data_IF_282550950576
#
_entry.id   IF_282550950576
#
_cell.length_a   1.000
_cell.length_b   1.000
_cell.length_c   1.000
_cell.angle_alpha   90.00
_cell.angle_beta   90.00
_cell.angle_gamma   90.00
#
_symmetry.space_group_name_H-M   'P 1'
#
loop_
_entity.id
_entity.type
_entity.pdbx_description
1 polymer ?
#
# COMPACT_ATOMS: atom_id res chain seq x y z
N UNK A 1 -34.81 -31.88 -58.58
CA UNK A 1 -33.41 -31.95 -58.77
C UNK A 1 -33.07 -30.14 -58.47
N UNK A 2 -33.00 -29.27 -57.53
CA UNK A 2 -31.71 -29.47 -56.62
C UNK A 2 -31.71 -29.11 -55.57
N UNK A 3 -31.04 -29.85 -54.40
CA UNK A 3 -31.15 -29.09 -53.18
C UNK A 3 -29.97 -28.19 -52.89
N UNK A 4 -29.62 -27.37 -52.50
CA UNK A 4 -28.57 -25.99 -52.65
C UNK A 4 -28.42 -26.29 -51.02
N UNK A 5 -27.59 -27.12 -50.75
CA UNK A 5 -27.71 -27.54 -48.73
C UNK A 5 -26.20 -25.92 -48.49
N UNK A 6 -26.70 -24.81 -47.98
CA UNK A 6 -25.60 -23.84 -48.00
C UNK A 6 -25.23 -24.14 -46.03
N UNK A 7 -23.58 -24.75 -46.17
CA UNK A 7 -23.47 -24.91 -44.91
C UNK A 7 -22.59 -23.54 -44.73
N UNK A 8 -23.33 -23.00 -43.52
CA UNK A 8 -22.74 -21.54 -42.92
C UNK A 8 -21.62 -22.27 -42.05
N UNK A 9 -20.12 -21.43 -42.51
CA UNK A 9 -18.51 -21.79 -41.87
C UNK A 9 -18.85 -20.43 -40.79
N UNK A 10 -19.11 -20.63 -39.41
CA UNK A 10 -18.98 -19.85 -38.22
C UNK A 10 -17.97 -19.88 -38.45
N UNK A 11 -16.86 -19.10 -38.58
CA UNK A 11 -15.73 -18.38 -38.11
C UNK A 11 -15.64 -17.94 -36.74
N UNK A 12 -15.63 -18.94 -35.51
CA UNK A 12 -15.70 -17.98 -34.15
C UNK A 12 -14.48 -17.55 -34.03
N UNK A 13 -14.62 -15.63 -33.95
CA UNK A 13 -13.53 -15.27 -33.62
C UNK A 13 -13.25 -15.12 -31.67
N UNK A 14 -11.97 -15.79 -31.53
CA UNK A 14 -11.37 -16.45 -30.37
C UNK A 14 -10.90 -14.85 -30.02
N UNK A 15 -11.85 -13.68 -29.66
CA UNK A 15 -10.93 -12.69 -28.74
C UNK A 15 -10.06 -13.06 -27.90
N UNK A 16 -9.03 -13.40 -27.98
CA UNK A 16 -8.12 -13.68 -26.97
C UNK A 16 -7.88 -12.15 -25.91
N UNK A 17 -8.72 -12.39 -24.67
CA UNK A 17 -8.51 -11.08 -23.55
C UNK A 17 -6.92 -10.55 -23.49
N UNK A 18 -6.38 -9.97 -23.81
CA UNK A 18 -5.04 -9.18 -23.07
C UNK A 18 -5.44 -8.73 -22.08
N UNK A 19 -4.90 -9.19 -21.05
CA UNK A 19 -4.54 -8.77 -19.57
C UNK A 19 -3.58 -7.32 -20.11
N UNK A 20 -4.52 -6.61 -19.71
CA UNK A 20 -3.69 -5.22 -19.78
C UNK A 20 -2.75 -5.18 -18.68
N UNK A 21 -1.12 -4.75 -18.70
CA UNK A 21 -0.54 -4.28 -17.11
C UNK A 21 -1.36 -2.90 -16.73
N UNK A 22 -1.79 -3.26 -15.56
CA UNK A 22 -1.88 -2.19 -14.94
C UNK A 22 -0.93 -1.72 -13.53
N UNK A 23 -0.56 -0.16 -13.94
CA UNK A 23 0.09 1.07 -13.20
C UNK A 23 -0.43 1.54 -12.29
N UNK A 24 0.11 1.49 -11.16
CA UNK A 24 -0.14 2.75 -10.51
C UNK A 24 0.93 3.64 -9.61
N UNK A 25 0.83 4.57 -9.53
CA UNK A 25 2.15 5.73 -8.95
C UNK A 25 1.98 6.73 -7.99
N UNK A 26 2.34 6.32 -6.79
CA UNK A 26 2.04 7.43 -5.26
C UNK A 26 2.99 8.18 -5.22
N UNK A 27 2.49 9.09 -4.85
CA UNK A 27 3.93 10.18 -4.28
C UNK A 27 3.48 11.33 -3.23
N UNK A 28 4.20 11.42 -2.13
CA UNK A 28 3.92 12.33 -1.08
C UNK A 28 5.13 12.61 -0.07
N UNK A 29 4.64 13.00 1.19
CA UNK A 29 5.56 13.01 2.33
C UNK A 29 4.97 12.52 3.38
N UNK A 30 6.05 12.16 4.29
CA UNK A 30 5.87 11.37 5.44
C UNK A 30 5.50 12.65 6.65
N UNK A 31 4.95 12.16 7.96
CA UNK A 31 5.33 13.35 8.90
C UNK A 31 6.38 13.19 9.77
N UNK A 32 6.38 12.37 9.85
CA UNK A 32 7.46 11.37 10.28
C UNK A 32 8.13 10.41 10.32
N UNK A 33 9.45 9.96 10.99
CA UNK A 33 10.16 8.65 10.53
C UNK A 33 9.68 7.17 10.79
N UNK A 34 8.75 7.41 11.61
CA UNK A 34 7.75 6.55 11.53
C UNK A 34 6.89 5.88 10.90
N UNK A 35 6.33 6.96 10.01
CA UNK A 35 5.08 7.28 9.24
C UNK A 35 5.15 5.59 8.33
N UNK A 36 3.54 5.69 7.97
CA UNK A 36 3.43 4.02 6.77
C UNK A 36 2.12 4.75 6.01
N UNK A 37 2.94 4.36 4.83
CA UNK A 37 1.29 4.25 3.70
C UNK A 37 1.48 3.44 2.61
N UNK A 38 -0.05 3.19 3.28
CA UNK A 38 -0.63 1.70 2.53
C UNK A 38 -1.82 1.57 1.58
N UNK A 39 -1.41 1.04 0.86
CA UNK A 39 -2.24 0.62 -0.63
C UNK A 39 -2.80 -0.50 -0.32
N UNK A 40 -4.06 -0.65 -1.11
CA UNK A 40 -4.84 -2.33 -1.24
C UNK A 40 -4.94 -1.96 -2.53
N UNK A 41 -4.52 -3.31 -3.09
CA UNK A 41 -5.06 -4.00 -4.02
C UNK A 41 -5.60 -5.26 -4.35
N UNK A 42 -6.53 -5.21 -5.41
CA UNK A 42 -6.72 -7.01 -5.93
C UNK A 42 -6.01 -7.59 -6.76
N UNK A 43 -5.58 -9.00 -6.80
CA UNK A 43 -5.48 -9.73 -7.72
C UNK A 43 -6.49 -10.15 -8.66
N UNK A 44 -6.99 -10.61 -9.70
CA UNK A 44 -7.92 -10.75 -10.18
C UNK A 44 -7.74 -12.06 -10.58
N UNK A 45 -6.42 -12.61 -11.17
CA UNK A 45 -6.04 -14.28 -11.53
C UNK A 45 -5.25 -14.98 -10.53
N UNK A 46 -5.55 -16.42 -10.94
CA UNK A 46 -3.68 -17.08 -10.35
C UNK A 46 -2.71 -16.70 -10.90
N UNK A 47 -1.33 -16.68 -9.91
CA UNK A 47 0.05 -16.66 -10.39
C UNK A 47 0.42 -14.67 -10.77
N UNK A 48 -0.35 -14.10 -10.42
CA UNK A 48 -0.43 -12.86 -11.23
C UNK A 48 1.00 -12.33 -10.54
N UNK A 49 2.00 -12.12 -11.44
CA UNK A 49 3.25 -11.26 -11.12
C UNK A 49 2.96 -9.70 -10.97
N UNK A 50 2.69 -9.36 -9.40
CA UNK A 50 3.41 -8.07 -9.00
C UNK A 50 4.40 -7.53 -9.07
N UNK A 51 4.55 -6.27 -9.13
CA UNK A 51 5.97 -5.45 -8.58
C UNK A 51 5.59 -4.47 -8.33
N UNK A 52 6.27 -4.20 -7.06
CA UNK A 52 6.56 -2.92 -6.27
C UNK A 52 7.48 -2.49 -6.13
N UNK A 53 7.89 -0.92 -6.31
CA UNK A 53 9.11 -0.62 -6.40
C UNK A 53 8.89 0.59 -5.85
N UNK A 54 10.19 1.29 -4.88
CA UNK A 54 9.63 2.19 -4.60
C UNK A 54 10.84 3.47 -5.67
N UNK A 55 10.56 4.79 -5.75
CA UNK A 55 11.88 5.17 -6.07
C UNK A 55 12.00 6.66 -5.11
N UNK A 56 12.18 6.59 -3.96
CA UNK A 56 11.87 7.71 -3.21
C UNK A 56 14.13 8.05 -2.72
N UNK A 57 14.51 6.94 -2.58
CA UNK A 57 15.65 7.23 -2.01
C UNK A 57 16.61 7.71 -3.37
N UNK A 58 16.82 7.36 -4.66
CA UNK A 58 17.76 7.55 -5.83
C UNK A 58 16.76 8.27 -6.56
N UNK A 59 15.12 8.47 -6.36
CA UNK A 59 14.67 9.19 -7.72
C UNK A 59 14.60 8.30 -8.72
N UNK A 60 13.95 9.01 -10.41
CA UNK A 60 13.37 8.34 -11.19
C UNK A 60 12.75 8.69 -12.08
N UNK A 61 12.28 8.15 -12.92
CA UNK A 61 11.12 8.52 -13.36
C UNK A 61 10.17 7.28 -13.02
N UNK A 62 9.00 7.51 -12.80
CA UNK A 62 7.92 6.59 -11.86
C UNK A 62 6.85 6.24 -13.47
N UNK A 63 6.53 5.13 -12.69
CA UNK A 63 5.31 4.60 -13.87
C UNK A 63 4.12 4.84 -14.49
N UNK A 64 4.15 6.67 -13.67
CA UNK A 64 2.85 7.74 -14.76
C UNK A 64 3.98 8.30 -15.35
N UNK A 65 5.08 8.07 -16.14
CA UNK A 65 5.88 8.61 -16.15
C UNK A 65 6.66 10.26 -16.01
N UNK A 66 6.19 10.35 -14.86
CA UNK A 66 6.76 11.96 -13.22
C UNK A 66 8.15 10.94 -13.14
N UNK A 67 8.48 12.64 -13.67
CA UNK A 67 10.39 12.33 -13.00
C UNK A 67 10.09 12.75 -11.31
N UNK A 68 11.06 11.63 -10.80
CA UNK A 68 11.31 11.55 -9.51
C UNK A 68 12.42 12.34 -8.71
N UNK A 69 12.92 12.99 -7.90
CA UNK A 69 13.98 14.11 -8.14
C UNK A 69 14.74 12.64 -6.94
N UNK A 70 16.11 12.79 -7.17
CA UNK A 70 17.50 12.36 -5.34
C UNK A 70 16.76 12.86 -4.69
N UNK A 71 16.85 11.79 -3.16
CA UNK A 71 16.88 12.63 -1.85
C UNK A 71 15.63 12.22 -0.99
N UNK A 72 15.22 11.33 -1.53
CA UNK A 72 13.99 11.14 -0.72
C UNK A 72 14.60 10.17 0.64
N UNK A 73 14.37 9.61 1.62
CA UNK A 73 14.48 8.76 2.29
C UNK A 73 14.52 7.25 1.77
N UNK A 74 15.27 6.47 3.06
CA UNK A 74 15.90 4.79 3.21
C UNK A 74 14.11 4.23 3.10
N UNK A 75 13.71 3.30 1.90
CA UNK A 75 12.34 3.02 1.87
C UNK A 75 12.72 1.52 2.27
N UNK A 76 11.70 1.26 3.09
CA UNK A 76 10.90 -0.63 3.19
C UNK A 76 9.77 -0.97 2.57
N UNK A 77 9.33 -1.79 1.91
CA UNK A 77 8.49 -2.56 1.79
C UNK A 77 7.82 -3.67 2.55
N UNK A 78 6.86 -3.79 2.34
CA UNK A 78 5.65 -4.90 2.93
C UNK A 78 4.85 -5.41 2.16
N UNK A 79 4.37 -6.72 2.02
CA UNK A 79 2.90 -7.23 1.21
C UNK A 79 2.34 -8.10 2.79
N UNK A 80 0.98 -7.99 2.53
CA UNK A 80 0.62 -8.56 3.36
C UNK A 80 -0.69 -9.24 2.42
N UNK A 81 -1.32 -10.46 2.77
CA UNK A 81 -2.50 -10.78 2.45
C UNK A 81 -3.83 -10.26 3.31
N UNK A 82 -4.82 -10.79 2.78
CA UNK A 82 -5.91 -9.86 3.96
C UNK A 82 -6.27 -10.68 5.16
N UNK A 83 -5.46 -11.67 5.76
CA UNK A 83 -5.58 -11.99 6.84
C UNK A 83 -4.37 -11.48 7.42
N UNK A 84 -3.86 -10.54 7.18
CA UNK A 84 -2.61 -9.93 7.72
C UNK A 84 -1.44 -10.43 7.77
N UNK A 85 -1.50 -11.82 7.51
CA UNK A 85 -0.35 -12.25 7.07
C UNK A 85 0.71 -11.47 6.04
N UNK A 86 1.68 -11.59 6.69
CA UNK A 86 3.13 -10.83 6.32
C UNK A 86 3.65 -12.32 5.26
N UNK A 87 3.50 -11.54 3.64
CA UNK A 87 4.16 -12.47 2.57
C UNK A 87 5.82 -12.16 2.36
N UNK A 88 6.09 -10.86 2.06
CA UNK A 88 7.10 -10.33 1.82
C UNK A 88 7.47 -8.89 2.49
N UNK A 89 8.97 -8.92 2.74
CA UNK A 89 9.51 -7.60 3.07
C UNK A 89 10.81 -7.74 2.05
N UNK A 90 11.15 -6.52 1.99
CA UNK A 90 12.12 -5.90 1.43
C UNK A 90 12.93 -4.03 1.72
N UNK A 91 14.04 -4.20 2.24
CA UNK A 91 14.09 -2.55 2.15
C UNK A 91 15.31 -2.04 1.09
N UNK A 92 15.37 -3.26 -0.25
CA UNK A 92 16.81 -2.78 -0.97
C UNK A 92 16.41 -3.50 -2.54
N UNK A 93 17.62 -3.23 -2.93
CA UNK A 93 17.47 -4.60 -4.41
C UNK A 93 16.92 -3.85 -5.37
N UNK A 94 16.54 -2.23 -4.97
CA UNK A 94 15.94 -1.82 -6.97
C UNK A 94 17.28 -1.43 -7.65
N UNK A 95 17.52 -1.65 -8.64
CA UNK A 95 18.85 -1.19 -9.39
C UNK A 95 19.55 0.41 -9.37
N UNK A 96 18.49 1.21 -9.18
CA UNK A 96 18.57 2.65 -9.27
C UNK A 96 19.69 3.04 -8.25
N UNK A 97 20.68 3.94 -9.07
CA UNK A 97 21.78 4.11 -7.63
C UNK A 97 21.44 6.23 -7.39
N UNK A 98 21.83 6.50 -6.12
CA UNK A 98 21.63 7.77 -6.07
C UNK A 98 22.40 8.69 -6.32
N UNK A 99 22.21 9.66 -6.93
CA UNK A 99 23.23 10.38 -7.76
C UNK A 99 23.92 11.51 -6.76
N UNK A 100 23.32 11.59 -5.10
CA UNK A 100 24.13 12.51 -4.18
C UNK A 100 24.52 11.47 -3.11
N UNK A 101 24.00 9.96 -3.09
CA UNK A 101 25.26 9.37 -2.43
C UNK A 101 25.95 7.91 -2.48
N UNK A 102 25.52 7.78 -4.00
CA UNK A 102 26.56 6.73 -4.45
C UNK A 102 25.75 5.01 -4.46
N UNK A 103 24.92 5.54 -3.52
CA UNK A 103 23.95 4.26 -2.74
C UNK A 103 23.15 3.84 -3.59
N UNK A 104 22.30 2.19 -3.60
CA UNK A 104 21.25 1.76 -4.03
C UNK A 104 20.26 0.88 -2.87
N UNK A 105 19.56 1.85 -2.14
CA UNK A 105 18.51 1.84 -1.11
C UNK A 105 17.02 1.70 -1.77
N UNK A 106 16.67 1.91 -2.50
CA UNK A 106 15.14 2.06 -3.14
C UNK A 106 15.10 0.19 -3.12
N UNK A 107 13.73 0.67 -2.44
CA UNK A 107 13.13 -1.04 -2.21
C UNK A 107 12.36 -1.64 -3.21
N UNK A 108 12.70 -2.88 -3.87
CA UNK A 108 11.96 -3.85 -4.83
C UNK A 108 11.49 -5.17 -4.24
N UNK A 109 10.07 -5.01 -4.72
CA UNK A 109 9.34 -6.28 -3.99
C UNK A 109 8.74 -6.99 -5.66
N UNK A 110 8.95 -8.80 -6.04
CA UNK A 110 8.60 -8.88 -7.11
C UNK A 110 8.14 -10.50 -6.28
N UNK A 111 6.96 -10.47 -6.98
CA UNK A 111 5.64 -11.33 -5.91
C UNK A 111 4.96 -12.68 -6.60
N UNK A 112 4.80 -13.50 -6.96
CA UNK A 112 3.61 -13.99 -7.82
C UNK A 112 2.47 -14.40 -6.53
N UNK A 113 1.22 -13.60 -6.92
CA UNK A 113 0.02 -13.92 -5.75
C UNK A 113 -1.07 -14.44 -6.78
N UNK A 114 -1.91 -15.07 -5.74
CA UNK A 114 -3.21 -15.56 -6.13
C UNK A 114 -4.06 -14.78 -6.33
N UNK A 115 -5.11 -15.19 -6.87
CA UNK A 115 -6.63 -14.20 -6.88
C UNK A 115 -7.02 -14.04 -5.16
N UNK A 116 -7.01 -12.48 -4.81
CA UNK A 116 -7.00 -12.36 -3.44
C UNK A 116 -7.25 -10.59 -3.43
N UNK A 117 -7.23 -10.05 -2.49
CA UNK A 117 -6.94 -9.06 -1.94
C UNK A 117 -5.90 -8.24 -0.96
N UNK A 118 -4.96 -7.78 -0.75
CA UNK A 118 -3.54 -7.81 -0.79
C UNK A 118 -3.11 -6.61 -0.24
N UNK A 119 -2.41 -6.23 0.76
CA UNK A 119 -1.97 -4.87 1.38
C UNK A 119 -0.41 -4.38 1.28
N UNK A 120 -0.21 -3.81 0.27
CA UNK A 120 1.42 -3.14 0.13
C UNK A 120 1.52 -1.80 1.24
N UNK A 121 2.50 -2.12 2.21
CA UNK A 121 3.02 -0.76 3.08
C UNK A 121 4.17 -0.32 2.52
N UNK A 122 4.54 1.00 2.76
CA UNK A 122 6.01 1.68 2.72
C UNK A 122 6.32 2.22 3.71
N UNK A 123 7.16 2.41 4.59
CA UNK A 123 7.61 2.79 5.30
C UNK A 123 9.42 3.19 5.18
N UNK A 124 10.07 4.25 6.39
CA UNK A 124 11.05 4.32 6.29
C UNK A 124 11.78 3.07 7.20
N UNK A 125 13.20 2.55 6.77
CA UNK A 125 14.07 1.45 7.17
C UNK A 125 14.55 2.74 7.89
N UNK A 126 14.39 1.96 9.42
CA UNK A 126 13.98 0.55 10.10
C UNK A 126 12.86 0.80 11.06
N UNK A 127 11.67 0.81 10.24
CA UNK A 127 10.48 0.62 10.77
C UNK A 127 10.16 -0.56 10.64
N UNK A 128 10.34 -1.74 11.53
CA UNK A 128 10.09 -2.85 10.80
C UNK A 128 8.73 -3.42 11.50
N UNK A 129 7.61 -4.52 10.52
CA UNK A 129 7.11 -4.99 10.87
C UNK A 129 7.41 -6.04 12.41
N UNK A 130 6.52 -6.70 13.45
CA UNK A 130 6.84 -6.90 14.40
C UNK A 130 5.99 -8.14 14.91
N UNK A 131 4.66 -8.22 14.74
CA UNK A 131 3.47 -8.68 14.94
C UNK A 131 2.18 -7.76 15.12
N UNK A 132 1.32 -8.24 14.89
CA UNK A 132 -0.21 -8.30 15.07
C UNK A 132 -0.77 -7.38 13.86
N UNK A 133 -2.17 -7.06 13.79
CA UNK A 133 -2.82 -6.22 12.75
C UNK A 133 -1.83 -5.35 12.44
N UNK A 134 -1.82 -5.32 10.58
CA UNK A 134 -1.37 -4.67 9.78
C UNK A 134 -1.02 -2.68 10.72
N UNK A 135 -2.40 -2.02 11.03
CA UNK A 135 -2.26 -1.24 11.30
C UNK A 135 -1.97 -1.03 12.48
N UNK A 136 -2.70 -1.67 13.89
CA UNK A 136 -2.47 -1.76 14.82
C UNK A 136 -1.47 -2.25 15.57
N UNK A 137 -1.06 -2.77 14.54
CA UNK A 137 0.05 -4.06 15.37
C UNK A 137 1.73 -3.78 15.60
N UNK A 138 2.30 -4.05 16.39
CA UNK A 138 3.72 -4.00 16.54
C UNK A 138 4.64 -3.84 15.15
N UNK A 139 5.03 -2.00 15.38
CA UNK A 139 6.14 -1.74 14.43
C UNK A 139 7.28 -1.26 15.41
N UNK A 140 8.57 -1.69 14.94
CA UNK A 140 9.55 -0.96 15.61
C UNK A 140 9.76 0.57 14.85
N UNK A 141 9.91 1.37 15.94
CA UNK A 141 10.56 2.83 15.72
C UNK A 141 11.53 2.95 14.25
N UNK A 142 11.88 3.95 13.87
CA UNK A 142 13.19 3.84 13.00
C UNK A 142 14.85 3.82 13.49
N UNK A 143 14.16 4.46 14.77
CA UNK A 143 15.49 4.72 15.53
C UNK A 143 16.37 5.59 15.14
N UNK A 144 15.69 6.61 14.90
CA UNK A 144 16.39 8.24 13.68
C UNK A 144 15.34 8.80 13.68
N UNK A 145 15.81 9.95 13.68
CA UNK A 145 14.98 11.51 13.57
C UNK A 145 15.10 11.80 12.38
N UNK A 146 14.32 13.27 11.56
CA UNK A 146 14.83 13.79 10.32
C UNK A 146 15.15 12.96 9.33
N UNK A 147 14.58 11.66 8.98
CA UNK A 147 14.56 10.89 7.47
C UNK A 147 16.50 10.69 7.21
N UNK A 148 17.15 10.21 8.37
CA UNK A 148 18.61 9.67 8.33
C UNK A 148 18.99 8.33 7.63
N UNK A 149 19.31 8.24 6.52
CA UNK A 149 19.83 6.82 5.93
C UNK A 149 20.96 6.04 6.88
N UNK A 150 21.46 5.32 6.75
CA UNK A 150 22.46 4.54 7.43
C UNK A 150 23.82 5.04 7.57
N UNK A 151 23.81 6.03 6.39
CA UNK A 151 25.12 6.32 5.77
C UNK A 151 24.86 7.52 6.98
N UNK A 152 24.40 7.98 7.65
CA UNK A 152 24.10 9.57 8.43
C UNK A 152 24.15 10.66 7.40
N UNK A 153 23.05 10.02 6.38
CA UNK A 153 22.80 11.63 5.46
C UNK A 153 21.00 11.79 5.42
N UNK A 154 20.91 13.02 6.29
CA UNK A 154 20.13 13.60 5.94
C UNK A 154 19.15 13.45 4.70
N UNK A 155 17.86 12.59 5.22
CA UNK A 155 17.19 13.08 3.51
C UNK A 155 16.16 13.73 3.73
N UNK A 156 14.83 13.22 2.79
CA UNK A 156 13.57 14.65 2.63
C UNK A 156 12.13 13.00 3.07
N UNK A 157 11.53 13.95 3.76
CA UNK A 157 10.79 12.91 3.93
C UNK A 157 9.31 12.43 2.70
N UNK A 158 10.05 13.02 1.51
CA UNK A 158 9.69 12.55 0.37
C UNK A 158 9.51 11.06 -0.04
N UNK A 159 8.44 10.62 -0.34
CA UNK A 159 8.40 9.01 -0.82
C UNK A 159 7.63 8.80 -2.56
N UNK A 160 8.43 7.81 -3.32
CA UNK A 160 7.55 7.74 -4.31
C UNK A 160 7.72 6.21 -4.42
N UNK A 161 6.09 5.31 -4.71
CA UNK A 161 5.95 4.26 -4.84
C UNK A 161 5.21 3.82 -6.03
N UNK A 162 5.56 3.15 -6.76
CA UNK A 162 5.28 2.07 -7.89
C UNK A 162 4.40 0.79 -7.48
N UNK A 163 3.54 0.31 -8.25
CA UNK A 163 2.91 -0.98 -8.08
C UNK A 163 2.11 -1.18 -9.64
N UNK A 164 2.33 -2.58 -10.09
CA UNK A 164 2.49 -2.80 -11.52
C UNK A 164 1.93 -4.24 -11.19
N UNK A 165 1.07 -4.85 -12.69
CA UNK A 165 0.89 -6.03 -12.86
C UNK A 165 -0.49 -6.66 -13.81
N UNK A 166 -0.10 -7.67 -14.57
CA UNK A 166 -1.30 -7.75 -15.45
C UNK A 166 -3.09 -7.97 -15.29
N UNK A 167 -3.06 -8.57 -13.77
CA UNK A 167 -4.14 -8.70 -13.28
C UNK A 167 -4.94 -7.87 -12.24
N UNK A 168 -4.51 -6.59 -12.26
CA UNK A 168 -4.30 -5.94 -10.39
C UNK A 168 -5.80 -5.26 -11.12
N UNK A 169 -6.67 -4.89 -9.91
CA UNK A 169 -8.01 -4.35 -9.62
C UNK A 169 -7.65 -3.29 -8.41
N UNK A 170 -8.81 -2.25 -8.52
CA UNK A 170 -8.81 -1.50 -7.21
C UNK A 170 -7.78 -1.11 -6.12
N UNK A 171 -6.62 -0.63 -7.17
CA UNK A 171 -4.99 -0.35 -6.82
C UNK A 171 -5.67 1.20 -5.85
N UNK A 172 -5.37 1.23 -4.76
CA UNK A 172 -5.33 2.53 -4.31
C UNK A 172 -4.97 2.67 -2.98
N UNK A 173 -4.23 3.96 -2.50
CA UNK A 173 -3.81 4.45 -1.48
C UNK A 173 -4.87 4.89 -0.30
N UNK A 174 -4.39 3.95 0.89
CA UNK A 174 -5.56 4.29 2.08
C UNK A 174 -5.46 5.46 2.80
N UNK A 175 -4.08 5.35 2.68
CA UNK A 175 -3.58 6.95 3.49
C UNK A 175 -2.26 6.71 3.84
N UNK A 176 -1.94 7.58 4.90
CA UNK A 176 -0.75 7.06 5.84
C UNK A 176 -0.83 7.95 7.22
N UNK A 177 0.01 7.32 7.94
CA UNK A 177 0.13 7.48 9.57
C UNK A 177 -1.40 7.27 10.03
N UNK A 178 -1.80 5.82 9.84
CA UNK A 178 -3.13 5.47 10.64
C UNK A 178 -2.92 4.73 12.11
N UNK A 179 -2.36 5.82 12.64
CA UNK A 179 -2.81 5.57 14.35
C UNK A 179 -4.66 5.46 14.30
N UNK A 180 -5.35 5.37 14.80
CA UNK A 180 -6.50 5.17 14.83
C UNK A 180 -6.72 6.22 15.69
N UNK A 181 -7.27 7.19 14.96
CA UNK A 181 -7.91 8.04 15.42
C UNK A 181 -9.18 7.92 16.45
N UNK A 182 -9.09 8.01 17.89
CA UNK A 182 -9.46 7.87 19.10
C UNK A 182 -11.08 8.34 18.54
N UNK A 183 -11.76 7.10 18.23
CA UNK A 183 -13.59 7.23 17.73
C UNK A 183 -13.68 7.89 18.64
N UNK A 184 -14.52 9.00 18.74
CA UNK A 184 -14.91 9.64 20.02
C UNK A 184 -16.09 8.42 20.45
N UNK A 185 -16.00 8.57 22.07
CA UNK A 185 -16.75 7.15 22.62
C UNK A 185 -18.19 8.07 22.14
N UNK A 186 -18.98 7.03 21.60
CA UNK A 186 -20.35 7.41 21.11
C UNK A 186 -21.37 8.02 22.68
N UNK A 187 -21.63 8.97 22.22
CA UNK A 187 -22.54 10.00 22.76
C UNK A 187 -23.80 8.66 23.73
N UNK A 188 -23.93 8.06 23.35
CA UNK A 188 -24.75 6.91 23.76
C UNK A 188 -24.40 6.59 25.40
N UNK A 189 -23.06 7.02 26.11
CA UNK A 189 -23.18 7.37 27.16
C UNK A 189 -23.59 8.19 27.95
N UNK A 190 -23.46 9.41 27.45
CA UNK A 190 -23.78 10.63 27.87
C UNK A 190 -25.62 10.30 28.14
N UNK A 191 -25.94 9.83 26.52
CA UNK A 191 -27.90 9.55 26.50
C UNK A 191 -28.26 8.71 27.87
N UNK A 192 -27.22 7.52 28.49
CA UNK A 192 -27.97 6.49 29.21
C UNK A 192 -27.45 7.38 30.60
N UNK A 193 -26.70 8.43 30.48
CA UNK A 193 -26.60 9.01 31.83
C UNK A 193 -27.68 9.85 32.07
N UNK A 194 -27.89 10.47 31.07
CA UNK A 194 -29.50 11.53 31.11
C UNK A 194 -30.47 10.92 31.51
N UNK A 195 -30.36 9.53 31.15
CA UNK A 195 -31.47 8.76 31.04
C UNK A 195 -32.05 8.04 32.66
N UNK A 196 -30.60 8.21 32.85
CA UNK A 196 -30.33 7.24 34.82
C UNK A 196 -31.32 8.92 35.23
N UNK A 197 -30.42 9.97 34.93
CA UNK A 197 -30.47 11.26 35.90
C UNK A 197 -31.92 11.73 35.46
N UNK A 198 -32.65 11.25 34.83
CA UNK A 198 -33.97 11.67 34.39
C UNK A 198 -35.20 10.90 35.34
N UNK A 199 -35.04 9.11 35.16
CA UNK A 199 -35.20 8.20 35.89
C UNK A 199 -35.38 8.65 37.05
N UNK A 200 -33.89 8.93 37.99
CA UNK A 200 -33.49 9.60 39.79
C UNK A 200 -34.63 10.83 39.92
N UNK A 201 -34.68 11.50 38.89
CA UNK A 201 -35.32 12.93 39.49
C UNK A 201 -36.74 12.82 39.20
N UNK A 202 -37.25 11.76 38.70
CA UNK A 202 -38.74 11.84 38.45
C UNK A 202 -39.09 10.82 40.00
N UNK A 203 -38.04 10.32 40.75
CA UNK A 203 -38.72 9.51 42.07
C UNK A 203 -38.75 10.66 43.16
N UNK A 204 -38.03 11.86 43.46
CA UNK A 204 -38.01 12.84 44.23
C UNK A 204 -39.34 13.76 44.24
N UNK A 205 -40.03 13.88 42.65
CA UNK A 205 -41.19 14.59 42.58
C UNK A 205 -42.74 14.41 42.56
N UNK A 206 -42.51 12.94 43.45
CA UNK A 206 -43.54 12.05 43.18
C UNK A 206 -43.57 11.81 45.12
#
# INVERSE_FOLDING_TARGET
MKKIIALLSLFGFCCTAQAALITSSFTGNFNDDNSRYYIQFDVTADNTLVNLLSLSYAGGVNAAGTSIADGGFDPQLFVFDSANNLLQSNDDSASSISASSNLSYDALINITLNIGTYFAVLTQYNSDYQAGDLVTGTWSDANTTNFVDVGGHTRSSFFAFDISGEDLANVGGIGHDVTPSPVPEPTTLALFGLALLGLGARRKLA
#
